data_IF_096376235035
#
_entry.id   IF_096376235035
#
_cell.length_a   1.000
_cell.length_b   1.000
_cell.length_c   1.000
_cell.angle_alpha   90.00
_cell.angle_beta   90.00
_cell.angle_gamma   90.00
#
_symmetry.space_group_name_H-M   'P 1'
#
loop_
_entity.id
_entity.type
_entity.pdbx_description
1 polymer ?
#
# COMPACT_ATOMS: atom_id res chain seq x y z
N UNK A 1 65.69 -11.03 -10.84
CA UNK A 1 65.35 -9.92 -12.07
C UNK A 1 64.17 -9.31 -11.34
N UNK A 2 64.34 -8.04 -11.60
CA UNK A 2 63.31 -6.48 -11.36
C UNK A 2 62.87 -6.08 -10.05
N UNK A 3 62.84 -5.47 -9.50
CA UNK A 3 63.10 -3.40 -9.46
C UNK A 3 61.51 -2.99 -9.35
N UNK A 4 61.91 -2.29 -7.96
CA UNK A 4 61.23 -1.38 -7.46
C UNK A 4 59.87 -0.57 -8.43
N UNK A 5 59.53 0.52 -7.70
CA UNK A 5 58.76 1.49 -7.73
C UNK A 5 57.51 1.62 -6.81
N UNK A 6 57.41 2.30 -5.61
CA UNK A 6 56.74 3.90 -5.46
C UNK A 6 56.16 4.68 -5.88
N UNK A 7 55.03 5.28 -4.96
CA UNK A 7 54.48 6.23 -4.88
C UNK A 7 53.80 6.83 -6.14
N UNK A 8 52.40 7.28 -6.41
CA UNK A 8 51.95 8.56 -6.17
C UNK A 8 50.22 8.98 -5.20
N UNK A 9 50.42 9.59 -4.25
CA UNK A 9 49.12 10.13 -3.56
C UNK A 9 48.46 11.28 -4.81
N UNK A 10 47.47 10.90 -5.24
CA UNK A 10 46.38 12.34 -5.47
C UNK A 10 44.93 12.18 -4.50
N UNK A 11 44.84 13.09 -3.77
CA UNK A 11 43.83 13.52 -2.59
C UNK A 11 42.94 14.46 -3.51
N UNK A 12 42.73 14.32 -4.43
CA UNK A 12 41.43 15.09 -4.79
C UNK A 12 40.73 15.82 -3.63
N UNK A 13 41.27 16.77 -3.30
CA UNK A 13 39.99 17.56 -2.30
C UNK A 13 38.83 18.63 -3.19
N UNK A 14 38.13 17.76 -3.72
CA UNK A 14 37.05 19.02 -4.42
C UNK A 14 36.14 19.82 -3.56
N UNK A 15 36.72 20.65 -2.74
CA UNK A 15 36.10 22.11 -2.29
C UNK A 15 34.77 22.06 -3.61
N UNK A 16 33.84 21.63 -3.23
CA UNK A 16 32.53 21.44 -3.80
C UNK A 16 31.58 22.53 -3.10
N UNK A 17 31.28 23.54 -3.86
CA UNK A 17 30.38 24.91 -3.19
C UNK A 17 29.11 23.86 -2.47
N UNK A 18 29.12 24.28 -1.34
CA UNK A 18 27.80 24.01 -0.21
C UNK A 18 26.38 24.36 -1.43
N UNK A 19 26.67 23.60 -2.08
CA UNK A 19 24.75 24.16 -2.25
C UNK A 19 24.14 23.10 -1.20
N UNK A 20 23.40 23.60 -0.61
CA UNK A 20 22.47 22.83 0.70
C UNK A 20 21.51 21.65 -0.68
N UNK A 21 22.03 20.75 -0.50
CA UNK A 21 20.94 19.07 -1.56
C UNK A 21 19.43 19.95 -1.00
N UNK A 22 18.55 20.25 -2.03
CA UNK A 22 17.25 21.31 -1.92
C UNK A 22 16.75 19.47 -1.49
N UNK A 23 15.83 19.64 -0.56
CA UNK A 23 15.45 18.22 -0.34
C UNK A 23 14.67 18.03 -1.45
N UNK A 24 14.87 16.69 -2.24
CA UNK A 24 14.10 16.51 -3.18
C UNK A 24 12.84 16.31 -2.24
N UNK A 25 11.51 16.90 -3.05
CA UNK A 25 10.05 16.94 -3.08
C UNK A 25 9.64 15.65 -2.38
N UNK A 26 9.50 15.43 -1.44
CA UNK A 26 8.35 13.88 -1.07
C UNK A 26 7.25 13.91 -2.01
N UNK A 27 7.79 12.69 -2.73
CA UNK A 27 6.36 12.54 -3.52
C UNK A 27 5.06 12.58 -2.93
N UNK A 28 4.29 13.47 -3.47
CA UNK A 28 2.94 13.69 -2.60
C UNK A 28 2.21 12.45 -2.09
N UNK A 29 1.32 11.75 -1.27
CA UNK A 29 0.51 11.29 -1.07
C UNK A 29 -0.95 11.51 -0.32
N UNK A 30 -1.84 10.57 -1.25
CA UNK A 30 -3.47 10.40 -0.08
C UNK A 30 -3.71 8.98 0.28
N UNK A 31 -4.96 9.64 0.73
CA UNK A 31 -5.19 8.52 1.68
C UNK A 31 -6.21 7.61 1.45
N UNK A 32 -5.91 6.09 0.08
CA UNK A 32 -7.11 5.35 -0.27
C UNK A 32 -7.72 5.17 0.85
N UNK A 33 -8.83 4.86 0.47
CA UNK A 33 -9.62 4.07 1.45
C UNK A 33 -11.00 3.18 0.68
N UNK A 34 -10.90 1.66 1.62
CA UNK A 34 -11.50 0.66 0.85
C UNK A 34 -11.92 0.15 1.50
N UNK A 35 -13.08 -0.74 1.07
CA UNK A 35 -13.91 -1.42 1.67
C UNK A 35 -13.99 -2.52 1.23
N UNK A 36 -13.92 -3.43 2.09
CA UNK A 36 -13.91 -5.30 1.45
C UNK A 36 -15.51 -6.01 2.38
N UNK A 37 -16.20 -6.09 1.73
CA UNK A 37 -17.57 -6.56 1.17
C UNK A 37 -17.80 -8.07 1.87
N UNK A 38 -18.39 -8.68 2.53
CA UNK A 38 -18.32 -10.19 2.31
C UNK A 38 -19.59 -10.66 2.40
N UNK A 39 -19.60 -11.02 1.83
CA UNK A 39 -20.77 -11.94 1.34
C UNK A 39 -21.79 -12.56 2.63
N UNK A 40 -22.89 -12.50 3.01
CA UNK A 40 -23.71 -13.05 4.50
C UNK A 40 -23.24 -14.29 4.80
N UNK A 41 -23.35 -15.32 3.40
CA UNK A 41 -23.34 -16.58 3.82
C UNK A 41 -21.83 -17.15 4.63
N UNK A 42 -20.96 -16.68 3.97
CA UNK A 42 -19.49 -16.18 5.19
C UNK A 42 -19.14 -15.58 5.87
N UNK A 43 -20.34 -14.85 6.65
CA UNK A 43 -20.12 -13.44 7.83
C UNK A 43 -20.45 -14.65 8.97
N UNK A 44 -19.66 -14.23 10.17
CA UNK A 44 -20.16 -14.80 12.03
C UNK A 44 -20.00 -13.79 12.05
N UNK A 45 -21.32 -13.42 12.68
CA UNK A 45 -21.73 -12.67 13.63
C UNK A 45 -20.90 -12.45 15.00
N UNK A 46 -20.56 -11.43 15.60
CA UNK A 46 -19.74 -11.85 17.13
C UNK A 46 -19.97 -10.52 17.70
N UNK A 47 -19.57 -10.47 18.94
CA UNK A 47 -19.92 -9.44 20.00
C UNK A 47 -18.98 -7.81 19.49
N UNK A 48 -19.75 -6.98 19.25
CA UNK A 48 -18.82 -5.98 18.71
C UNK A 48 -19.00 -5.70 17.34
N UNK A 49 -19.40 -6.69 16.17
CA UNK A 49 -19.14 -6.63 14.50
C UNK A 49 -19.31 -7.73 14.32
N UNK A 50 -18.31 -7.90 13.19
CA UNK A 50 -18.62 -9.78 12.27
C UNK A 50 -17.26 -10.18 11.88
N UNK A 51 -16.96 -11.46 12.01
CA UNK A 51 -15.50 -11.73 11.22
C UNK A 51 -16.16 -12.47 10.07
N UNK A 52 -14.99 -12.84 9.48
CA UNK A 52 -15.25 -14.00 8.18
C UNK A 52 -14.01 -15.30 8.28
N UNK A 53 -14.49 -16.25 7.09
CA UNK A 53 -13.30 -17.09 6.96
C UNK A 53 -12.40 -16.35 5.92
N UNK A 54 -11.50 -16.36 5.98
CA UNK A 54 -10.16 -15.05 4.98
C UNK A 54 -10.36 -14.11 4.24
N UNK A 55 -10.88 -12.82 5.64
CA UNK A 55 -10.90 -11.48 5.25
C UNK A 55 -11.46 -11.38 6.85
N UNK A 56 -10.72 -10.53 7.38
CA UNK A 56 -10.96 -10.41 8.63
C UNK A 56 -9.88 -9.33 9.57
N UNK A 57 -10.49 -8.86 10.63
CA UNK A 57 -9.61 -7.79 11.08
C UNK A 57 -8.25 -7.79 11.31
N UNK A 58 -7.64 -7.28 10.84
CA UNK A 58 -5.95 -7.16 10.62
C UNK A 58 -5.70 -7.92 9.14
N UNK A 59 -6.20 -8.40 8.50
CA UNK A 59 -5.72 -8.89 7.32
C UNK A 59 -4.81 -7.89 6.42
N UNK A 60 -3.96 -8.07 5.58
CA UNK A 60 -2.64 -7.13 5.24
C UNK A 60 -3.68 -6.09 4.15
N UNK A 61 -3.41 -5.35 3.50
CA UNK A 61 -3.72 -4.96 2.65
C UNK A 61 -2.64 -4.01 2.08
N UNK A 62 -1.85 -4.08 0.74
CA UNK A 62 -0.99 -4.35 0.07
C UNK A 62 -1.53 -3.16 -1.53
N UNK A 63 -0.91 -1.89 -1.47
CA UNK A 63 -0.92 -0.84 -2.90
C UNK A 63 0.12 -1.33 -3.93
N UNK A 64 0.18 -1.88 -5.13
CA UNK A 64 1.24 -1.40 -5.74
C UNK A 64 0.76 -0.86 -6.86
N UNK A 65 1.92 -0.07 -7.65
CA UNK A 65 1.69 0.61 -8.86
C UNK A 65 1.89 -0.06 -9.85
N UNK A 66 1.57 1.03 -11.50
CA UNK A 66 1.62 -0.20 -12.43
C UNK A 66 3.41 -0.77 -13.18
N UNK A 67 4.33 -0.18 -11.76
CA UNK A 67 5.55 -1.24 -12.31
C UNK A 67 6.07 -1.98 -11.18
N UNK A 68 4.85 -2.66 -10.24
CA UNK A 68 4.68 -3.78 -9.47
C UNK A 68 5.38 -3.37 -7.80
N UNK A 69 5.70 -1.99 -8.38
CA UNK A 69 6.63 -1.14 -6.68
C UNK A 69 5.59 -0.85 -5.64
N UNK A 70 5.46 -1.71 -4.88
CA UNK A 70 4.88 -1.08 -3.36
C UNK A 70 4.59 0.57 -2.91
N UNK A 71 3.37 0.89 -3.18
CA UNK A 71 3.04 2.35 -2.72
C UNK A 71 2.44 2.65 -1.93
N UNK A 72 1.97 1.74 -1.11
CA UNK A 72 1.29 1.80 0.25
C UNK A 72 0.93 0.45 0.78
N UNK A 73 0.75 0.71 2.45
CA UNK A 73 0.33 -0.80 2.94
C UNK A 73 -0.29 -0.81 3.88
N UNK A 74 -1.43 -1.70 4.42
CA UNK A 74 -2.45 -1.48 6.23
C UNK A 74 -2.57 -2.74 6.28
N UNK A 75 -3.63 -2.60 6.83
CA UNK A 75 -4.55 -3.29 7.16
C UNK A 75 -5.88 -3.44 7.67
N UNK A 76 -6.74 -4.15 7.38
CA UNK A 76 -8.56 -3.95 7.78
C UNK A 76 -8.40 -3.68 9.14
N UNK A 77 -9.33 -3.00 9.70
CA UNK A 77 -9.94 -2.27 10.22
C UNK A 77 -10.66 -3.99 11.36
N UNK A 78 -11.73 -3.43 12.08
CA UNK A 78 -12.75 -4.10 12.80
C UNK A 78 -14.23 -4.50 11.57
N UNK A 79 -14.37 -5.44 11.49
CA UNK A 79 -15.66 -6.11 10.99
C UNK A 79 -16.99 -4.88 11.18
N UNK A 80 -17.80 -4.37 10.27
CA UNK A 80 -19.14 -3.94 10.74
C UNK A 80 -20.69 -4.59 10.09
N UNK A 81 -21.44 -5.60 10.61
CA UNK A 81 -22.07 -6.03 10.35
C UNK A 81 -23.09 -5.43 9.66
N UNK A 82 -23.92 -5.32 8.37
CA UNK A 82 -24.59 -4.87 7.78
C UNK A 82 -26.21 -5.31 8.02
N UNK A 83 -27.21 -4.26 8.19
CA UNK A 83 -28.62 -4.66 7.94
C UNK A 83 -29.06 -6.14 6.48
N UNK A 84 -28.28 -5.94 5.78
CA UNK A 84 -28.40 -6.87 4.90
C UNK A 84 -27.30 -8.74 5.24
N UNK A 85 -27.25 -8.60 6.24
CA UNK A 85 -26.05 -9.26 7.06
C UNK A 85 -24.70 -9.87 6.08
N UNK A 86 -24.55 -8.71 5.61
CA UNK A 86 -22.88 -8.51 4.95
C UNK A 86 -22.20 -8.15 6.10
N UNK A 87 -20.56 -8.35 6.13
CA UNK A 87 -19.73 -7.18 6.84
C UNK A 87 -18.91 -6.88 6.16
N UNK A 88 -18.70 -5.40 6.30
CA UNK A 88 -17.83 -4.86 5.99
C UNK A 88 -16.23 -4.37 6.64
N UNK A 89 -15.85 -4.55 5.91
CA UNK A 89 -14.27 -4.26 6.84
C UNK A 89 -13.70 -2.91 6.28
N UNK A 90 -13.16 -2.16 6.83
CA UNK A 90 -12.47 -0.75 6.30
C UNK A 90 -11.06 -0.76 6.21
N UNK A 91 -10.60 -0.26 5.44
CA UNK A 91 -8.71 0.17 5.27
C UNK A 91 -8.33 1.88 4.84
N UNK A 92 -8.08 2.58 5.57
CA UNK A 92 -7.63 3.69 5.26
C UNK A 92 -5.99 3.33 5.26
N UNK A 93 -5.21 3.62 4.22
CA UNK A 93 -4.16 3.10 3.54
C UNK A 93 -3.37 4.84 2.71
N UNK A 94 -2.18 5.22 3.41
CA UNK A 94 -1.15 6.38 2.51
C UNK A 94 -0.45 5.71 1.38
N UNK A 95 -0.50 6.70 0.20
CA UNK A 95 -0.22 5.90 -0.94
C UNK A 95 0.36 6.85 -1.26
N UNK A 96 1.85 6.81 -2.29
CA UNK A 96 2.41 7.91 -2.84
C UNK A 96 0.97 8.11 -4.16
N UNK A 97 1.16 9.37 -4.68
CA UNK A 97 0.40 10.03 -5.68
C UNK A 97 1.58 9.59 -7.44
N UNK A 98 0.81 10.49 -8.33
CA UNK A 98 1.00 9.99 -9.70
C UNK A 98 0.81 8.43 -10.35
N UNK A 99 0.34 8.31 -9.94
CA UNK A 99 0.46 6.59 -10.54
C UNK A 99 -1.22 6.55 -11.44
N UNK A 100 -0.84 5.65 -12.87
CA UNK A 100 -2.30 5.44 -13.25
C UNK A 100 -3.29 4.34 -12.47
N UNK A 101 -2.97 3.58 -12.29
CA UNK A 101 -3.51 2.81 -11.31
C UNK A 101 -2.88 1.97 -10.20
N UNK A 102 -3.74 1.41 -9.24
CA UNK A 102 -3.71 0.72 -8.42
C UNK A 102 -4.04 -0.51 -8.33
N UNK A 103 -3.20 -1.90 -8.24
CA UNK A 103 -3.77 -3.26 -8.05
C UNK A 103 -3.36 -3.01 -6.25
N UNK A 104 -4.47 -3.92 -5.47
CA UNK A 104 -4.92 -3.25 -4.40
C UNK A 104 -5.06 -4.86 -4.06
N UNK A 105 -4.39 -5.60 -3.08
CA UNK A 105 -4.58 -7.01 -2.39
C UNK A 105 -4.71 -6.95 -1.43
N UNK A 106 -5.95 -7.99 -0.64
CA UNK A 106 -6.45 -7.89 0.76
C UNK A 106 -6.26 -9.47 1.20
N UNK A 107 -5.44 -9.47 1.84
CA UNK A 107 -5.04 -10.57 2.37
C UNK A 107 -4.50 -11.78 1.06
N UNK A 108 -4.67 -13.58 1.22
CA UNK A 108 -4.05 -13.98 0.04
C UNK A 108 -5.68 -13.54 -1.38
N UNK A 109 -6.04 -12.72 -1.46
CA UNK A 109 -6.88 -12.57 -2.63
C UNK A 109 -6.47 -12.54 -3.85
N UNK A 110 -7.22 -12.67 -4.87
CA UNK A 110 -6.65 -11.80 -6.29
C UNK A 110 -6.19 -10.49 -6.46
N UNK A 111 -5.23 -9.74 -6.83
CA UNK A 111 -5.22 -8.36 -6.61
C UNK A 111 -6.40 -7.28 -7.70
N UNK A 112 -6.75 -6.33 -7.17
CA UNK A 112 -7.67 -5.70 -8.37
C UNK A 112 -6.87 -4.13 -8.70
N UNK A 113 -7.22 -4.16 -9.94
CA UNK A 113 -6.78 -2.89 -10.02
C UNK A 113 -8.00 -1.84 -10.43
N UNK A 114 -7.39 -0.73 -9.59
CA UNK A 114 -8.58 0.69 -9.42
C UNK A 114 -7.64 1.83 -10.76
N UNK A 115 -8.53 2.19 -11.19
CA UNK A 115 -7.94 3.77 -11.37
C UNK A 115 -7.49 4.88 -10.77
N UNK A 116 -6.79 5.65 -11.41
CA UNK A 116 -6.23 6.52 -9.64
C UNK A 116 -7.17 7.48 -9.27
N UNK A 117 -8.12 8.24 -10.40
CA UNK A 117 -9.20 8.79 -9.27
C UNK A 117 -10.30 7.87 -8.73
N UNK A 118 -10.75 6.53 -8.96
CA UNK A 118 -11.66 6.10 -8.27
C UNK A 118 -10.61 5.90 -6.83
N UNK A 119 -9.61 5.63 -7.03
CA UNK A 119 -8.38 5.36 -5.67
C UNK A 119 -9.03 6.19 -4.95
N UNK A 120 -8.48 7.78 -5.14
CA UNK A 120 -8.61 9.02 -4.49
C UNK A 120 -10.04 8.92 -4.12
N UNK A 121 -11.09 8.56 -4.61
CA UNK A 121 -12.37 8.73 -4.06
C UNK A 121 -13.40 7.75 -3.17
N UNK A 122 -12.09 6.34 -3.06
CA UNK A 122 -12.35 5.02 -2.54
C UNK A 122 -13.28 4.36 -2.73
N UNK A 123 -13.37 2.89 -2.92
CA UNK A 123 -13.84 2.00 -3.08
C UNK A 123 -14.61 0.76 -2.92
N UNK A 124 -15.10 -0.03 -3.30
CA UNK A 124 -15.23 -1.93 -2.59
C UNK A 124 -15.14 -2.54 -3.36
N UNK A 125 -14.73 -3.55 -2.60
CA UNK A 125 -14.48 -4.97 -3.40
C UNK A 125 -15.18 -6.13 -2.64
N UNK A 126 -15.94 -6.87 -3.37
CA UNK A 126 -16.99 -7.85 -2.89
C UNK A 126 -16.33 -9.37 -3.25
N UNK A 127 -16.88 -9.95 -1.55
CA UNK A 127 -15.91 -11.16 -1.89
C UNK A 127 -16.94 -12.11 -1.36
N UNK A 128 -16.92 -13.33 -2.25
CA UNK A 128 -18.15 -14.48 -2.06
C UNK A 128 -19.60 -14.69 -2.78
N UNK A 129 -19.93 -13.07 -3.03
CA UNK A 129 -20.99 -12.90 -4.18
C UNK A 129 -21.24 -13.65 -5.41
#
# INVERSE_FOLDING_TARGET
MRTVSVAALATLVLVGCATDPKPAAEPASFDLRVTAQIAPKFVTPIAGGCDSNGVSKGSPVLVRDESDTTVGAGALGGGSLQPDGACHFYANITVAEGREFYEVTIGDRAPATVPADRARTGFSLSFGY
#
